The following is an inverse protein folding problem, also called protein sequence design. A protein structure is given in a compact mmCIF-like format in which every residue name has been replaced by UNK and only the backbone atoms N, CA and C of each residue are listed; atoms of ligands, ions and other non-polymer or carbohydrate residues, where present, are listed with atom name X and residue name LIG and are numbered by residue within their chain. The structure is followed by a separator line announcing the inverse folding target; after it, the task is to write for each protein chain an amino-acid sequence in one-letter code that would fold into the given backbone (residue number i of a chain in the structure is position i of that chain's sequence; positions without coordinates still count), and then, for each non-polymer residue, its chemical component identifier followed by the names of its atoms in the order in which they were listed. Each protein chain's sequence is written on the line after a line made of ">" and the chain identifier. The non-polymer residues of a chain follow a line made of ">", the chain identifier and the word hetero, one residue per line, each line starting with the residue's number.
data_IF_985598637144
#
_entry.id   IF_985598637144
#
_cell.length_a   1.000
_cell.length_b   1.000
_cell.length_c   1.000
_cell.angle_alpha   90.00
_cell.angle_beta   90.00
_cell.angle_gamma   90.00
#
_symmetry.space_group_name_H-M   'P 1'
#
loop_
_entity.id
_entity.type
_entity.pdbx_description
1 polymer ?
#
# COMPACT_ATOMS: atom_id res chain seq x y z
N UNK A 1 10.24 7.18 -28.41
CA UNK A 1 9.27 7.56 -27.43
C UNK A 1 7.77 7.26 -26.99
N UNK A 2 7.56 6.57 -25.82
CA UNK A 2 6.50 5.89 -25.08
C UNK A 2 5.24 6.69 -25.33
N UNK A 3 4.58 7.11 -25.99
CA UNK A 3 3.26 7.92 -26.21
C UNK A 3 1.93 7.60 -24.94
N UNK A 4 1.87 8.27 -23.69
CA UNK A 4 0.83 7.75 -23.17
C UNK A 4 -0.60 8.14 -23.65
N UNK A 5 -0.76 9.20 -23.82
CA UNK A 5 -2.08 9.86 -24.63
C UNK A 5 -3.38 9.15 -25.16
N UNK A 6 -2.86 7.90 -25.54
CA UNK A 6 -4.11 6.80 -25.47
C UNK A 6 -4.14 6.05 -24.84
N UNK A 7 -3.62 6.66 -23.65
CA UNK A 7 -4.09 5.87 -22.23
C UNK A 7 -4.57 6.25 -21.41
N UNK A 8 -4.55 7.86 -21.81
CA UNK A 8 -5.56 8.73 -20.49
C UNK A 8 -6.98 8.44 -20.94
N UNK A 9 -7.93 7.85 -19.83
CA UNK A 9 -9.21 7.92 -19.95
C UNK A 9 -9.77 8.98 -20.61
N UNK A 10 -9.68 10.08 -19.19
CA UNK A 10 -10.81 11.53 -19.30
C UNK A 10 -9.69 13.06 -19.90
N UNK A 11 -10.40 13.78 -20.23
CA UNK A 11 -9.48 14.99 -20.62
C UNK A 11 -8.89 15.80 -19.48
N UNK A 12 -9.11 15.62 -18.54
CA UNK A 12 -8.81 15.91 -17.52
C UNK A 12 -7.39 15.24 -16.66
N UNK A 13 -7.40 14.02 -17.04
CA UNK A 13 -6.27 13.99 -16.92
C UNK A 13 -4.71 14.32 -16.77
N UNK A 14 -4.20 13.98 -16.18
CA UNK A 14 -2.99 14.54 -16.36
C UNK A 14 -1.40 14.42 -15.39
N UNK A 15 -0.51 13.72 -16.53
CA UNK A 15 0.98 12.92 -15.97
C UNK A 15 1.47 13.88 -15.35
N UNK A 16 1.63 13.59 -13.91
CA UNK A 16 2.63 14.33 -12.98
C UNK A 16 3.93 14.45 -12.36
N UNK A 17 4.10 12.62 -13.22
CA UNK A 17 5.64 12.28 -12.60
C UNK A 17 5.79 10.82 -13.75
N UNK A 18 6.58 10.84 -14.65
CA UNK A 18 7.36 10.00 -15.51
C UNK A 18 8.70 8.99 -15.14
N UNK A 19 8.59 7.83 -15.54
CA UNK A 19 10.12 7.50 -14.84
C UNK A 19 10.47 6.42 -16.13
N UNK A 20 11.14 6.51 -17.00
CA UNK A 20 11.78 5.40 -17.79
C UNK A 20 12.49 3.81 -17.32
N UNK A 21 13.17 3.29 -18.04
CA UNK A 21 13.71 1.64 -16.97
C UNK A 21 12.89 1.53 -15.95
N UNK A 22 11.60 1.43 -15.59
CA UNK A 22 11.58 1.01 -14.70
C UNK A 22 10.69 -0.88 -14.71
N UNK A 23 11.51 -1.68 -14.25
CA UNK A 23 10.91 -3.08 -14.37
C UNK A 23 9.90 -3.44 -13.12
N UNK A 24 9.17 -3.74 -13.85
CA UNK A 24 7.53 -4.11 -13.00
C UNK A 24 7.22 -5.98 -12.77
N UNK A 25 7.26 -6.52 -11.70
CA UNK A 25 6.96 -7.61 -11.31
C UNK A 25 4.89 -7.33 -11.11
N UNK A 26 4.50 -8.74 -11.37
CA UNK A 26 3.13 -8.45 -11.26
C UNK A 26 2.79 -10.02 -10.42
N UNK A 27 2.46 -10.52 -9.31
CA UNK A 27 2.89 -11.22 -8.46
C UNK A 27 4.46 -12.18 -8.64
N UNK A 28 4.32 -13.17 -8.82
CA UNK A 28 5.58 -14.06 -9.38
C UNK A 28 6.47 -13.67 -10.91
N UNK A 29 5.51 -13.22 -11.40
CA UNK A 29 6.09 -12.93 -13.35
C UNK A 29 6.90 -11.28 -13.34
N UNK A 30 8.01 -11.42 -13.84
CA UNK A 30 8.79 -10.38 -14.59
C UNK A 30 8.27 -9.82 -15.70
N UNK A 31 7.77 -8.88 -15.91
CA UNK A 31 7.19 -8.37 -17.45
C UNK A 31 8.49 -7.55 -17.99
N UNK A 32 9.72 -7.28 -17.37
CA UNK A 32 10.70 -6.33 -18.07
C UNK A 32 10.43 -4.88 -17.74
N UNK A 33 11.65 -4.33 -18.55
CA UNK A 33 11.87 -3.15 -18.69
C UNK A 33 10.85 -2.26 -19.28
N UNK A 34 10.27 -1.14 -18.45
CA UNK A 34 9.17 -0.16 -19.04
C UNK A 34 9.20 0.76 -18.30
N UNK A 35 8.28 1.86 -18.82
CA UNK A 35 8.05 3.74 -18.40
C UNK A 35 6.56 3.39 -17.55
N UNK A 36 7.07 4.05 -16.59
CA UNK A 36 6.11 4.34 -15.64
C UNK A 36 5.61 5.74 -15.78
N UNK A 37 4.12 5.91 -15.64
CA UNK A 37 3.14 7.14 -15.93
C UNK A 37 2.27 7.01 -14.62
N UNK A 38 2.43 8.42 -13.86
CA UNK A 38 1.56 8.76 -12.60
C UNK A 38 0.84 10.03 -12.91
N UNK A 39 -0.62 9.58 -13.06
CA UNK A 39 -1.16 10.91 -13.47
C UNK A 39 -2.57 11.02 -12.24
N UNK A 40 -3.01 12.38 -12.30
CA UNK A 40 -3.47 12.73 -10.63
C UNK A 40 -5.00 11.47 -10.81
N UNK A 41 -5.30 10.78 -12.05
CA UNK A 41 -6.18 9.51 -11.80
C UNK A 41 -5.60 8.00 -11.72
N UNK A 42 -4.31 7.49 -12.10
CA UNK A 42 -4.28 6.19 -12.71
C UNK A 42 -2.82 6.44 -12.16
N UNK A 43 -1.92 5.25 -12.33
CA UNK A 43 -0.45 4.84 -12.60
C UNK A 43 -0.73 3.80 -13.94
N UNK A 44 -0.05 4.15 -14.53
CA UNK A 44 0.49 3.52 -16.23
C UNK A 44 1.68 3.02 -15.76
N UNK A 45 1.92 1.63 -16.67
CA UNK A 45 3.02 1.05 -17.15
C UNK A 45 2.85 0.70 -18.52
N UNK A 46 3.99 0.84 -19.30
CA UNK A 46 4.21 1.12 -20.46
C UNK A 46 5.22 -0.30 -20.82
N UNK A 47 5.76 -0.91 -21.48
CA UNK A 47 6.43 -1.87 -21.69
C UNK A 47 7.83 -1.22 -22.64
N UNK A 48 9.20 -1.57 -22.74
CA UNK A 48 9.65 -1.00 -23.40
C UNK A 48 9.17 -1.05 -24.83
N UNK A 49 8.82 -2.12 -25.32
CA UNK A 49 8.37 -2.60 -26.63
C UNK A 49 7.20 -1.76 -27.18
N UNK A 50 6.42 -1.19 -26.41
CA UNK A 50 4.89 -0.75 -26.30
C UNK A 50 3.97 -1.58 -26.53
N UNK A 51 3.92 -3.25 -26.46
CA UNK A 51 3.33 -4.38 -26.62
C UNK A 51 2.34 -4.71 -25.55
N UNK A 52 2.90 -4.12 -24.19
CA UNK A 52 2.02 -4.37 -22.81
C UNK A 52 1.82 -3.27 -21.89
N UNK A 53 0.44 -2.62 -22.37
CA UNK A 53 0.31 -1.57 -20.94
C UNK A 53 -0.68 -1.81 -19.90
N UNK A 54 -0.66 -1.75 -18.74
CA UNK A 54 -1.27 -1.84 -17.62
C UNK A 54 -1.45 -0.09 -16.59
N UNK A 55 -2.66 -0.48 -16.46
CA UNK A 55 -3.42 0.62 -15.64
C UNK A 55 -3.86 0.27 -14.87
N UNK A 56 -3.78 0.81 -13.68
CA UNK A 56 -4.04 0.54 -11.96
C UNK A 56 -4.65 1.99 -11.93
N UNK A 57 -5.66 1.62 -10.97
CA UNK A 57 -6.61 2.94 -10.91
C UNK A 57 -5.95 2.97 -8.88
N UNK A 58 -6.19 4.48 -8.53
CA UNK A 58 -5.86 4.65 -6.99
C UNK A 58 -6.81 4.10 -6.07
N UNK A 59 -7.92 4.20 -6.67
CA UNK A 59 -9.15 3.70 -5.79
C UNK A 59 -8.95 1.68 -5.59
N UNK A 60 -7.91 1.34 -6.76
CA UNK A 60 -7.92 -0.32 -6.58
C UNK A 60 -6.65 -0.50 -5.68
N UNK A 61 -6.19 0.57 -5.40
CA UNK A 61 -4.76 0.44 -4.99
C UNK A 61 -4.75 0.36 -3.37
N UNK A 62 -4.73 -1.06 -2.40
CA UNK A 62 -5.22 -1.05 -1.86
C UNK A 62 -3.95 -0.42 -0.37
N UNK A 63 -3.03 -0.79 -0.80
CA UNK A 63 -1.75 -0.23 -0.36
C UNK A 63 -0.44 -0.10 -1.36
N UNK A 64 0.12 0.95 -0.60
CA UNK A 64 1.99 0.78 -1.21
C UNK A 64 3.20 1.33 -0.83
N UNK A 65 3.93 0.94 -0.40
CA UNK A 65 5.52 0.28 0.94
C UNK A 65 6.66 0.79 -0.33
N UNK A 66 7.63 1.03 0.25
CA UNK A 66 8.97 0.70 0.04
C UNK A 66 9.36 -0.42 0.41
N UNK A 67 10.17 -0.82 -0.15
CA UNK A 67 10.48 -2.34 -0.12
C UNK A 67 12.15 -2.48 -0.52
N UNK A 68 12.62 -2.40 0.85
CA UNK A 68 13.98 -2.44 0.89
C UNK A 68 15.19 -4.01 0.40
N UNK A 69 16.12 -3.96 -0.15
CA UNK A 69 17.07 -4.60 -1.11
C UNK A 69 17.43 -5.81 -0.28
N UNK A 70 17.09 -6.99 -0.56
CA UNK A 70 17.47 -8.31 -0.14
C UNK A 70 18.55 -9.26 -0.35
N UNK A 71 18.66 -10.19 -0.57
CA UNK A 71 19.33 -11.20 -1.31
C UNK A 71 18.72 -11.49 -2.62
N UNK A 72 17.31 -11.68 -2.53
CA UNK A 72 16.69 -12.19 -3.73
C UNK A 72 15.96 -11.34 -4.28
N UNK A 73 16.00 -10.26 -3.61
CA UNK A 73 15.12 -8.84 -4.30
C UNK A 73 15.96 -7.50 -4.44
N UNK A 74 16.46 -6.57 -5.18
CA UNK A 74 16.51 -5.45 -5.69
C UNK A 74 15.33 -4.64 -4.69
N UNK A 75 15.95 -3.45 -4.10
CA UNK A 75 14.73 -2.23 -3.67
C UNK A 75 13.87 -2.55 -4.78
N UNK A 76 12.50 -2.33 -4.34
CA UNK A 76 11.77 -1.64 -4.79
C UNK A 76 10.33 -1.18 -4.32
N UNK A 77 9.22 -0.65 -5.17
CA UNK A 77 7.88 0.12 -4.58
C UNK A 77 6.79 -1.20 -4.87
N UNK A 78 6.55 -1.87 -3.72
CA UNK A 78 5.57 -2.60 -3.71
C UNK A 78 4.40 -2.06 -3.28
N UNK A 79 2.98 -2.87 -3.79
CA UNK A 79 2.20 -2.35 -4.03
C UNK A 79 1.07 -3.59 -4.41
N UNK A 80 -0.32 -3.74 -3.51
CA UNK A 80 -1.21 -4.56 -3.41
C UNK A 80 -2.47 -3.66 -3.94
N UNK A 81 -2.96 -4.59 -5.23
CA UNK A 81 -4.13 -4.05 -5.87
C UNK A 81 -5.09 -5.47 -6.37
N UNK A 82 -6.04 -4.62 -5.54
CA UNK A 82 -7.83 -5.77 -6.22
C UNK A 82 -7.79 -5.56 -7.88
N UNK A 83 -7.11 -4.81 -8.44
CA UNK A 83 -7.64 -4.62 -10.10
C UNK A 83 -6.78 -4.01 -10.88
N UNK A 84 -6.23 -5.52 -12.31
CA UNK A 84 -5.73 -4.70 -13.40
C UNK A 84 -6.01 -4.76 -14.34
N UNK A 85 -5.70 -3.36 -15.04
CA UNK A 85 -6.44 -3.03 -16.38
C UNK A 85 -5.44 -3.26 -17.17
N UNK A 86 -5.37 -4.19 -18.50
CA UNK A 86 -4.78 -4.99 -19.13
C UNK A 86 -5.07 -4.22 -20.45
N UNK A 87 -4.47 -3.15 -21.45
CA UNK A 87 -5.14 -2.36 -22.24
C UNK A 87 -4.68 -3.30 -23.99
N UNK A 88 -4.37 -3.95 -23.93
CA UNK A 88 -3.43 -4.96 -25.18
C UNK A 88 -4.41 -6.29 -25.47
N UNK A 89 -5.60 -4.87 -26.58
CA UNK A 89 -6.40 -5.99 -27.32
C UNK A 89 -6.84 -7.46 -27.32
N UNK A 90 -6.41 -8.19 -26.01
CA UNK A 90 -7.65 -9.47 -25.36
C UNK A 90 -7.80 -9.12 -24.34
N UNK A 91 -9.09 -8.68 -24.41
CA UNK A 91 -10.50 -8.38 -23.44
C UNK A 91 -10.75 -9.97 -22.31
N UNK A 92 -9.56 -10.51 -22.44
CA UNK A 92 -9.62 -11.84 -21.58
C UNK A 92 -9.57 -10.86 -19.65
N UNK A 93 -10.65 -10.55 -19.63
CA UNK A 93 -11.36 -10.48 -18.12
C UNK A 93 -10.52 -12.25 -17.64
N UNK A 94 -9.99 -11.96 -16.79
CA UNK A 94 -9.44 -13.75 -16.35
C UNK A 94 -10.40 -13.67 -15.20
N UNK A 95 -11.71 -13.75 -15.45
CA UNK A 95 -12.48 -14.74 -14.37
C UNK A 95 -11.22 -16.03 -14.02
N UNK A 96 -11.33 -15.60 -13.02
CA UNK A 96 -10.72 -16.57 -12.29
C UNK A 96 -10.36 -18.67 -12.95
N UNK A 97 -9.96 -19.03 -13.56
CA UNK A 97 -9.75 -20.58 -13.82
C UNK A 97 -9.10 -21.03 -12.30
N UNK A 98 -9.98 -21.16 -11.58
CA UNK A 98 -9.99 -22.31 -10.41
C UNK A 98 -8.85 -23.59 -10.80
N UNK A 99 -7.51 -23.42 -10.66
CA UNK A 99 -6.64 -24.69 -10.20
C UNK A 99 -7.02 -24.97 -8.94
N UNK A 100 -7.84 -25.90 -8.94
CA UNK A 100 -7.51 -26.67 -7.52
C UNK A 100 -6.08 -27.07 -7.53
N UNK A 101 -5.56 -26.85 -6.74
CA UNK A 101 -4.27 -27.26 -6.14
C UNK A 101 -4.47 -27.50 -4.65
N UNK A 102 -5.32 -28.59 -4.29
CA UNK A 102 -5.21 -28.94 -2.91
C UNK A 102 -4.35 -28.98 -2.00
N UNK A 103 -3.85 -27.74 -1.24
CA UNK A 103 -3.26 -28.31 -0.05
C UNK A 103 -3.70 -27.15 1.07
N UNK A 104 -4.12 -27.35 2.38
CA UNK A 104 -4.61 -27.22 3.36
C UNK A 104 -5.52 -25.68 3.40
N UNK A 105 -6.79 -26.54 4.18
CA UNK A 105 -7.79 -25.41 5.29
C UNK A 105 -7.64 -24.89 5.93
N UNK A 106 -6.76 -23.24 5.28
CA UNK A 106 -7.11 -22.00 5.96
C UNK A 106 -8.10 -21.31 5.35
N UNK A 107 -9.78 -21.21 6.19
CA UNK A 107 -10.61 -20.70 6.34
C UNK A 107 -10.76 -19.08 6.16
N UNK A 108 -10.09 -18.69 5.60
CA UNK A 108 -10.19 -16.98 5.82
C UNK A 108 -10.43 -16.42 4.00
N UNK A 109 -11.59 -15.87 4.40
CA UNK A 109 -11.72 -14.93 3.67
C UNK A 109 -10.73 -13.76 2.69
N UNK A 110 -9.71 -14.68 2.19
CA UNK A 110 -8.40 -13.88 1.97
C UNK A 110 -9.15 -13.09 0.80
N UNK A 111 -8.93 -11.67 1.11
CA UNK A 111 -9.33 -10.78 -0.06
C UNK A 111 -8.31 -10.72 -1.40
N UNK A 112 -8.92 -11.32 -2.31
CA UNK A 112 -8.22 -11.56 -3.61
C UNK A 112 -7.03 -10.28 -4.42
N UNK A 113 -6.23 -9.72 -3.70
CA UNK A 113 -5.39 -8.97 -4.33
C UNK A 113 -4.32 -9.55 -5.11
N UNK A 114 -3.90 -8.80 -6.13
CA UNK A 114 -3.15 -8.72 -6.80
C UNK A 114 -1.41 -7.95 -6.44
N UNK A 115 -0.75 -8.37 -6.45
CA UNK A 115 1.12 -7.86 -5.67
C UNK A 115 1.45 -7.62 -6.87
N UNK A 116 2.21 -6.23 -6.99
CA UNK A 116 2.79 -5.59 -7.97
C UNK A 116 4.20 -4.83 -6.99
N UNK A 117 5.02 -5.08 -7.96
CA UNK A 117 6.41 -4.56 -7.85
C UNK A 117 6.89 -3.36 -8.58
N UNK A 118 7.39 -2.23 -8.41
CA UNK A 118 8.05 -1.21 -9.58
C UNK A 118 9.68 -1.10 -9.01
N UNK A 119 10.46 -1.68 -9.47
CA UNK A 119 12.17 -1.65 -9.72
C UNK A 119 12.86 -0.88 -10.61
N UNK A 120 12.97 0.21 -10.34
CA UNK A 120 13.99 1.27 -11.24
C UNK A 120 14.98 0.78 -11.27
N UNK A 121 15.71 1.16 -12.46
CA UNK A 121 17.08 0.70 -12.97
C UNK A 121 17.98 1.53 -12.20
N UNK A 122 17.67 2.66 -11.55
CA UNK A 122 18.25 3.39 -10.61
C UNK A 122 17.50 3.65 -8.81
N UNK A 123 18.27 2.57 -8.20
CA UNK A 123 17.57 3.10 -7.15
C UNK A 123 17.65 3.88 -6.09
N UNK A 124 17.98 5.16 -6.29
CA UNK A 124 17.67 6.55 -6.06
C UNK A 124 16.40 7.30 -6.52
N UNK A 125 15.57 6.63 -7.10
CA UNK A 125 14.27 7.31 -7.37
C UNK A 125 12.96 6.10 -6.74
N UNK A 126 13.64 5.17 -6.33
CA UNK A 126 12.41 4.76 -5.71
C UNK A 126 11.78 5.15 -4.83
N UNK A 127 12.20 6.12 -4.06
CA UNK A 127 11.49 6.91 -3.21
C UNK A 127 10.63 8.39 -4.12
N UNK A 128 10.68 8.64 -5.05
CA UNK A 128 10.45 9.55 -5.82
C UNK A 128 9.03 8.28 -6.85
N UNK A 129 8.69 7.53 -7.47
CA UNK A 129 8.08 6.89 -6.97
C UNK A 129 6.48 6.43 -6.29
N UNK A 130 7.23 6.29 -4.91
CA UNK A 130 6.53 6.27 -4.02
C UNK A 130 5.90 7.80 -3.30
N UNK A 131 6.87 8.31 -3.19
CA UNK A 131 6.11 9.75 -2.56
C UNK A 131 5.29 10.13 -4.55
N UNK A 132 5.17 9.52 -5.63
CA UNK A 132 3.99 9.59 -7.12
C UNK A 132 2.89 9.34 -6.81
N UNK A 133 2.66 8.20 -6.12
CA UNK A 133 2.01 7.38 -5.81
C UNK A 133 1.33 7.80 -4.27
N UNK A 134 1.89 7.99 -3.40
CA UNK A 134 1.23 9.09 -2.50
C UNK A 134 0.37 10.38 -2.51
N UNK A 135 1.03 10.78 -3.57
CA UNK A 135 0.35 12.17 -3.85
C UNK A 135 -0.88 11.50 -4.53
N UNK A 136 -0.52 10.69 -6.15
CA UNK A 136 -1.84 9.81 -6.59
C UNK A 136 -3.21 9.68 -5.91
N UNK A 137 -2.65 8.86 -4.71
CA UNK A 137 -3.48 8.56 -3.28
C UNK A 137 -4.10 9.92 -3.35
N UNK A 138 -3.45 10.54 -2.23
CA UNK A 138 -3.99 11.59 -2.19
C UNK A 138 -5.23 12.55 -3.12
N UNK A 139 -5.08 12.54 -4.22
CA UNK A 139 -5.76 13.62 -5.10
C UNK A 139 -7.72 12.65 -5.37
N UNK A 140 -7.07 11.34 -5.15
CA UNK A 140 -8.51 10.03 -5.11
C UNK A 140 -8.81 9.99 -3.85
N UNK A 141 -9.37 10.69 -2.98
CA UNK A 141 -10.40 10.20 -1.39
C UNK A 141 -11.26 9.41 -2.07
N UNK A 142 -11.60 7.86 -1.17
CA UNK A 142 -13.14 7.54 -1.62
C UNK A 142 -14.18 8.29 -1.75
N UNK A 143 -14.66 7.80 -2.46
CA UNK A 143 -16.34 8.89 -2.09
C UNK A 143 -17.25 8.52 -1.44
N UNK A 144 -17.25 7.43 -0.45
CA UNK A 144 -17.52 7.17 0.49
C UNK A 144 -17.30 8.17 1.71
N UNK A 145 -15.96 7.96 2.45
CA UNK A 145 -14.72 8.98 3.19
C UNK A 145 -15.71 10.31 3.16
N UNK A 146 -16.81 10.70 2.99
CA UNK A 146 -17.09 11.43 3.26
C UNK A 146 -16.83 11.57 5.00
N UNK A 147 -15.85 12.01 5.79
CA UNK A 147 -15.11 11.65 6.87
C UNK A 147 -16.16 13.61 7.88
N UNK A 148 -17.34 13.97 7.06
CA UNK A 148 -18.07 14.54 7.75
C UNK A 148 -19.13 14.38 9.15
N UNK A 149 -19.04 12.86 9.43
CA UNK A 149 -19.67 12.79 10.35
C UNK A 149 -18.71 11.42 11.60
N UNK A 150 -17.21 12.12 11.60
CA UNK A 150 -16.93 12.29 13.23
C UNK A 150 -17.31 13.31 14.04
N UNK A 151 -18.03 12.69 14.27
CA UNK A 151 -19.05 12.77 15.74
C UNK A 151 -18.45 13.04 17.06
N UNK A 152 -17.00 13.92 16.73
CA UNK A 152 -16.71 14.78 18.33
C UNK A 152 -18.33 14.64 19.18
N UNK A 153 -17.81 13.82 20.05
CA UNK A 153 -19.23 13.51 21.09
C UNK A 153 -19.67 14.53 21.62
N UNK A 154 -20.98 15.39 21.00
CA UNK A 154 -21.80 16.80 21.30
C UNK A 154 -21.92 16.03 22.86
N UNK A 155 -21.19 17.32 23.73
CA UNK A 155 -21.18 17.18 25.08
C UNK A 155 -22.66 16.86 25.91
N UNK A 156 -22.49 15.18 26.35
CA UNK A 156 -22.90 15.53 27.32
C UNK A 156 -22.01 16.07 29.14
N UNK A 157 -22.64 16.68 28.95
CA UNK A 157 -21.94 17.56 30.25
C UNK A 157 -22.48 16.97 31.32
N UNK A 158 -21.09 16.12 31.65
CA UNK A 158 -21.15 15.46 33.48
C UNK A 158 -19.23 16.19 33.45
N UNK A 159 -19.04 17.56 34.27
CA UNK A 159 -18.80 18.21 34.85
C UNK A 159 -17.14 16.63 35.15
N UNK A 160 -16.34 16.37 34.22
CA UNK A 160 -14.92 15.67 35.00
C UNK A 160 -13.93 16.29 33.83
N UNK A 161 -13.86 17.93 34.40
CA UNK A 161 -12.33 18.55 34.05
C UNK A 161 -11.45 17.72 33.79
N UNK A 162 -10.94 16.88 32.90
CA UNK A 162 -9.91 16.23 32.68
C UNK A 162 -9.04 17.11 32.33
N UNK A 163 -8.72 18.38 33.11
CA UNK A 163 -7.48 19.00 33.23
C UNK A 163 -5.82 18.01 33.45
N UNK A 164 -5.27 18.33 32.35
CA UNK A 164 -3.85 18.23 32.09
C UNK A 164 -3.09 18.99 33.49
N UNK A 165 -3.18 18.54 35.07
CA UNK A 165 -2.15 19.52 35.94
C UNK A 165 -1.15 19.01 35.20
N UNK A 166 0.28 19.84 34.97
CA UNK A 166 1.30 20.10 34.64
C UNK A 166 2.24 19.57 36.15
N UNK A 167 1.54 19.41 36.97
CA UNK A 167 2.08 19.42 38.24
C UNK A 167 1.74 18.30 38.97
N UNK A 168 0.53 17.64 38.36
CA UNK A 168 0.27 16.28 38.81
C UNK A 168 1.43 15.02 38.19
N UNK A 169 2.43 14.81 38.57
CA UNK A 169 3.87 14.00 38.26
C UNK A 169 3.81 12.76 38.49
N UNK A 170 2.60 12.18 39.98
CA UNK A 170 2.72 11.26 40.12
C UNK A 170 1.48 10.16 39.86
N UNK A 171 0.97 10.80 38.75
CA UNK A 171 -0.57 9.78 38.24
C UNK A 171 -0.13 8.35 37.65
N UNK A 172 1.37 8.06 37.62
CA UNK A 172 1.31 7.20 36.99
C UNK A 172 2.30 6.02 38.12
N UNK A 173 2.29 6.39 39.10
CA UNK A 173 3.38 5.76 40.73
C UNK A 173 2.26 4.45 40.98
N UNK A 174 1.33 4.31 40.12
CA UNK A 174 0.14 3.01 40.73
C UNK A 174 1.14 2.13 40.10
N UNK A 175 2.03 1.88 39.09
CA UNK A 175 2.47 0.46 39.07
C UNK A 175 3.05 -0.13 40.12
N UNK A 176 2.52 -0.60 41.19
CA UNK A 176 3.24 -1.08 42.12
C UNK A 176 3.28 -2.28 41.57
N UNK A 177 5.34 -1.88 41.41
CA UNK A 177 6.18 -3.27 41.07
C UNK A 177 5.52 -4.41 42.76
N UNK A 178 4.75 -5.37 42.01
CA UNK A 178 5.15 -6.59 42.61
C UNK A 178 6.25 -7.29 42.79
N UNK A 179 7.46 -6.82 44.05
CA UNK A 179 8.54 -7.70 44.80
C UNK A 179 8.11 -9.31 45.05
N UNK A 180 8.47 -9.66 44.11
CA UNK A 180 8.46 -11.28 44.00
C UNK A 180 9.44 -11.57 45.39
N UNK A 181 9.05 -12.08 46.37
CA UNK A 181 9.62 -12.56 47.56
C UNK A 181 9.77 -13.95 46.97
N UNK A 182 11.80 -13.18 47.14
CA UNK A 182 12.43 -14.79 46.98
C UNK A 182 12.92 -15.32 48.33
N UNK A 183 11.63 -16.69 48.28
CA UNK A 183 11.58 -17.64 49.55
C UNK A 183 13.07 -18.07 49.56
N UNK A 184 14.00 -17.86 50.47
CA UNK A 184 14.99 -17.85 51.09
C UNK A 184 14.77 -19.93 51.84
N UNK A 185 14.94 -20.67 50.87
CA UNK A 185 15.00 -21.59 51.29
C UNK A 185 16.30 -22.34 52.03
N UNK A 186 16.13 -22.10 53.21
CA UNK A 186 17.44 -22.26 53.90
C UNK A 186 17.34 -23.53 54.82
N UNK A 187 18.01 -24.35 54.57
CA UNK A 187 18.44 -25.84 55.53
C UNK A 187 17.20 -26.78 55.57
N UNK A 188 17.02 -28.17 55.23
CA UNK A 188 16.53 -29.58 56.75
C UNK A 188 17.89 -30.52 56.22
N UNK A 189 18.31 -30.65 57.28
CA UNK A 189 19.16 -32.07 57.77
C UNK A 189 19.31 -33.23 56.69
#
# INVERSE_FOLDING_TARGET
>A
MVEIKDLLKTEDEEVFFELGNTTIYIGPQSLGEGHIYVTNKNVHWISKNNKTKYTFNFYSIGLNAVFSKTDEFPSSVYCQVDQIITVDGDNKMKEEEEEEEEEEENNDDDDVYTEIRFIPLDETKIHSIYDALCKGALLNPDPEDDEDDFYYGDGDNNDQQLAFDPNDINRFDDAEEEEEEEEEDDEQQ
#
